data_IF_254057363842
#
_entry.id   IF_254057363842
#
_cell.length_a   1.000
_cell.length_b   1.000
_cell.length_c   1.000
_cell.angle_alpha   90.00
_cell.angle_beta   90.00
_cell.angle_gamma   90.00
#
_symmetry.space_group_name_H-M   'P 1'
#
loop_
_entity.id
_entity.type
_entity.pdbx_description
1 polymer ?
#
# COMPACT_ATOMS: atom_id res chain seq x y z
N UNK A 1 -23.66 -53.62 -11.81
CA UNK A 1 -25.15 -53.09 -11.93
C UNK A 1 -25.08 -51.83 -11.69
N UNK A 2 -24.46 -50.89 -12.27
CA UNK A 2 -23.95 -49.73 -12.26
C UNK A 2 -25.33 -48.42 -12.75
N UNK A 3 -25.85 -48.18 -11.30
CA UNK A 3 -27.10 -47.43 -10.71
C UNK A 3 -26.59 -46.08 -11.72
N UNK A 4 -27.32 -45.40 -12.55
CA UNK A 4 -27.25 -43.88 -13.43
C UNK A 4 -27.65 -43.20 -12.54
N UNK A 5 -26.57 -42.30 -12.33
CA UNK A 5 -26.54 -40.63 -11.30
C UNK A 5 -27.15 -39.51 -12.68
N UNK A 6 -28.54 -39.33 -12.42
CA UNK A 6 -29.17 -38.62 -13.35
C UNK A 6 -28.58 -36.75 -12.92
N UNK A 7 -28.11 -37.09 -14.50
CA UNK A 7 -27.72 -35.77 -14.90
C UNK A 7 -27.52 -34.74 -13.76
N UNK A 8 -29.27 -34.52 -13.65
CA UNK A 8 -29.24 -32.63 -13.29
C UNK A 8 -29.28 -32.83 -11.59
N UNK A 9 -29.03 -33.95 -10.82
CA UNK A 9 -28.54 -33.91 -9.66
C UNK A 9 -27.04 -33.86 -9.00
N UNK A 10 -26.10 -33.85 -10.08
CA UNK A 10 -24.69 -33.56 -10.40
C UNK A 10 -24.20 -32.10 -10.31
N UNK A 11 -25.43 -31.61 -11.26
CA UNK A 11 -25.20 -30.30 -11.82
C UNK A 11 -25.54 -29.36 -10.55
N UNK A 12 -26.20 -29.79 -9.67
CA UNK A 12 -26.73 -28.93 -8.66
C UNK A 12 -26.00 -29.14 -7.35
N UNK A 13 -24.79 -30.10 -7.28
CA UNK A 13 -24.19 -31.07 -6.44
C UNK A 13 -22.96 -29.87 -6.39
N UNK A 14 -22.21 -29.30 -7.57
CA UNK A 14 -21.10 -29.13 -8.21
C UNK A 14 -21.30 -27.64 -7.98
N UNK A 15 -22.58 -26.90 -8.27
CA UNK A 15 -22.48 -25.51 -8.78
C UNK A 15 -22.26 -24.42 -6.85
N UNK A 16 -22.48 -25.58 -6.08
CA UNK A 16 -22.47 -24.45 -4.80
C UNK A 16 -21.17 -24.57 -4.13
N UNK A 17 -20.35 -25.71 -4.08
CA UNK A 17 -18.54 -25.16 -4.07
C UNK A 17 -18.31 -23.97 -4.99
N UNK A 18 -18.22 -23.76 -6.23
CA UNK A 18 -17.85 -22.89 -7.43
C UNK A 18 -17.97 -21.76 -6.96
N UNK A 19 -19.18 -21.19 -6.20
CA UNK A 19 -19.39 -20.18 -5.84
C UNK A 19 -18.59 -19.71 -4.79
N UNK A 20 -18.25 -20.70 -3.83
CA UNK A 20 -17.73 -20.12 -2.79
C UNK A 20 -16.12 -19.29 -3.07
N UNK A 21 -15.80 -20.21 -4.56
CA UNK A 21 -14.07 -19.72 -4.32
C UNK A 21 -13.96 -18.42 -5.45
N UNK A 22 -15.10 -17.82 -6.07
CA UNK A 22 -15.04 -17.00 -6.40
C UNK A 22 -15.05 -15.30 -5.60
N UNK A 23 -15.12 -15.43 -4.22
CA UNK A 23 -15.16 -14.33 -3.39
C UNK A 23 -13.73 -14.19 -3.16
N UNK A 24 -12.57 -14.64 -3.44
CA UNK A 24 -11.15 -14.23 -3.46
C UNK A 24 -11.36 -12.40 -3.43
N UNK A 25 -12.00 -11.35 -2.96
CA UNK A 25 -11.93 -9.83 -2.99
C UNK A 25 -10.45 -9.74 -3.08
N UNK A 26 -9.83 -8.89 -4.37
CA UNK A 26 -8.83 -7.90 -4.23
C UNK A 26 -8.63 -7.06 -2.90
N UNK A 27 -8.05 -7.88 -1.82
CA UNK A 27 -7.74 -6.92 -0.78
C UNK A 27 -6.47 -6.24 -0.94
N UNK A 28 -6.63 -4.86 -1.20
CA UNK A 28 -5.16 -4.02 -1.42
C UNK A 28 -4.41 -4.09 -0.18
N UNK A 29 -2.97 -5.12 -0.48
CA UNK A 29 -2.26 -5.45 0.54
C UNK A 29 -1.85 -3.79 1.30
N UNK A 30 -1.40 -3.56 2.63
CA UNK A 30 -0.79 -2.86 3.48
C UNK A 30 0.78 -3.02 2.88
N UNK A 31 1.63 -1.80 2.11
CA UNK A 31 2.78 -2.16 1.41
C UNK A 31 4.10 -1.71 2.68
N UNK A 32 5.03 -1.71 3.56
CA UNK A 32 5.43 -1.25 4.45
C UNK A 32 7.57 -1.79 3.85
N UNK A 33 8.11 -0.79 3.86
CA UNK A 33 10.13 -0.85 3.60
C UNK A 33 10.07 -0.89 5.15
N UNK A 34 10.70 -2.04 5.24
CA UNK A 34 11.62 -2.26 6.55
C UNK A 34 13.12 -2.30 6.03
N UNK A 35 13.55 -1.30 6.82
CA UNK A 35 15.27 -1.43 6.80
C UNK A 35 15.76 -1.91 8.39
N UNK A 36 16.69 -2.76 8.06
CA UNK A 36 17.09 -2.89 9.65
C UNK A 36 18.43 -3.34 9.95
N UNK A 37 19.55 -2.68 10.69
CA UNK A 37 20.33 -2.84 11.19
C UNK A 37 21.50 -3.66 12.19
N UNK A 38 22.01 -4.73 12.65
CA UNK A 38 22.38 -5.38 13.77
C UNK A 38 23.42 -5.32 13.97
N UNK A 39 24.23 -5.37 14.78
CA UNK A 39 25.78 -5.21 15.18
C UNK A 39 26.33 -6.81 16.21
N UNK A 40 24.82 -6.97 17.03
CA UNK A 40 25.37 -8.24 17.73
C UNK A 40 24.02 -8.19 18.92
N UNK A 41 23.07 -8.42 18.26
CA UNK A 41 21.49 -8.59 19.12
C UNK A 41 21.80 -9.73 19.88
N UNK A 42 21.67 -9.47 21.32
CA UNK A 42 22.96 -11.20 22.24
C UNK A 42 20.85 -11.50 22.37
N UNK A 43 21.28 -12.80 22.00
CA UNK A 43 20.19 -14.01 22.29
C UNK A 43 19.40 -14.17 23.23
N UNK A 44 18.15 -14.12 23.48
CA UNK A 44 17.52 -13.85 24.54
C UNK A 44 17.35 -15.26 25.72
N UNK A 45 18.08 -15.27 26.83
CA UNK A 45 19.11 -15.99 27.35
C UNK A 45 18.78 -15.94 29.03
N UNK A 46 18.02 -14.77 29.55
CA UNK A 46 16.96 -14.33 30.18
C UNK A 46 17.98 -12.63 30.66
N UNK A 47 18.05 -11.90 29.12
CA UNK A 47 17.94 -10.51 29.51
C UNK A 47 16.59 -9.70 29.62
N UNK A 48 16.50 -8.46 29.94
CA UNK A 48 15.19 -8.10 30.28
C UNK A 48 15.81 -6.48 29.58
N UNK A 49 14.41 -6.24 28.92
CA UNK A 49 14.25 -5.30 28.33
C UNK A 49 13.05 -4.02 29.05
N UNK A 50 13.15 -2.98 28.21
CA UNK A 50 12.18 -1.71 28.58
C UNK A 50 12.06 -1.27 27.29
N UNK A 51 11.11 -0.73 26.78
CA UNK A 51 10.76 0.16 26.32
C UNK A 51 10.33 1.87 26.57
N UNK A 52 11.14 2.95 25.91
CA UNK A 52 10.92 4.01 25.80
C UNK A 52 10.87 5.01 24.74
N UNK A 53 10.02 5.96 25.24
CA UNK A 53 10.12 6.86 23.99
C UNK A 53 11.41 7.83 23.68
N UNK A 54 11.38 7.17 21.96
CA UNK A 54 12.85 8.41 21.51
C UNK A 54 12.60 9.77 21.50
N UNK A 55 11.71 10.23 21.24
CA UNK A 55 11.04 11.42 21.08
C UNK A 55 10.82 11.67 22.49
N UNK A 56 11.61 12.98 23.30
CA UNK A 56 10.68 13.56 24.15
C UNK A 56 9.71 13.91 24.82
N UNK A 57 8.91 14.52 23.34
CA UNK A 57 7.67 15.16 23.28
C UNK A 57 6.60 13.75 23.61
N UNK A 58 6.58 12.38 23.58
CA UNK A 58 6.08 11.19 23.35
C UNK A 58 6.04 10.73 24.77
N UNK A 59 7.41 11.16 25.88
CA UNK A 59 7.18 10.48 26.63
C UNK A 59 6.15 10.60 27.65
N UNK A 60 5.22 10.01 28.39
CA UNK A 60 3.98 10.22 28.84
C UNK A 60 2.78 10.15 28.33
N UNK A 61 2.75 9.88 26.72
CA UNK A 61 1.50 10.13 26.35
C UNK A 61 1.27 8.62 26.30
N UNK A 62 -0.80 8.42 26.22
CA UNK A 62 -1.32 7.66 26.34
C UNK A 62 -1.43 6.85 25.32
N UNK A 63 -0.97 7.34 24.13
CA UNK A 63 -0.92 6.68 22.80
C UNK A 63 0.16 6.09 22.83
N UNK A 64 1.61 6.97 23.34
CA UNK A 64 2.81 6.22 22.95
C UNK A 64 2.82 4.45 24.42
N UNK A 65 2.33 4.96 25.28
CA UNK A 65 1.79 3.86 25.74
C UNK A 65 1.43 2.31 25.36
N UNK A 66 0.10 3.03 24.24
CA UNK A 66 -0.58 2.16 23.94
C UNK A 66 -0.06 1.36 22.51
N UNK A 67 1.52 1.99 22.27
CA UNK A 67 1.95 1.23 20.86
C UNK A 67 2.85 0.68 21.43
N UNK A 68 3.54 1.34 22.72
CA UNK A 68 4.85 0.14 23.23
C UNK A 68 4.31 -0.98 23.69
N UNK A 69 2.99 -0.96 24.16
CA UNK A 69 2.67 -2.25 24.76
C UNK A 69 2.70 -3.38 23.54
N UNK A 70 2.78 -2.96 22.12
CA UNK A 70 2.53 -3.45 21.55
C UNK A 70 4.70 -3.86 20.77
N UNK A 71 5.30 -3.11 20.96
CA UNK A 71 6.60 -3.45 20.68
C UNK A 71 6.71 -4.62 22.06
N UNK A 72 6.21 -4.74 23.34
CA UNK A 72 6.95 -5.14 24.55
C UNK A 72 5.70 -6.22 24.29
N UNK A 73 4.65 -6.59 23.70
CA UNK A 73 4.25 -8.15 22.97
C UNK A 73 4.88 -8.89 22.27
N UNK A 74 5.62 -7.92 21.60
CA UNK A 74 6.67 -8.27 20.75
C UNK A 74 8.18 -8.99 20.61
N UNK A 75 8.46 -8.14 21.55
CA UNK A 75 9.78 -8.61 22.13
C UNK A 75 9.64 -9.62 23.70
N UNK A 76 8.49 -9.68 24.25
CA UNK A 76 8.37 -10.99 24.76
C UNK A 76 7.58 -12.24 23.90
N UNK A 77 7.40 -12.32 22.76
CA UNK A 77 7.19 -13.25 22.07
C UNK A 77 8.24 -13.89 21.09
N UNK A 78 9.28 -13.38 21.48
CA UNK A 78 10.95 -13.37 20.88
C UNK A 78 11.82 -14.30 22.14
N UNK A 79 10.93 -13.90 23.15
CA UNK A 79 11.63 -14.57 24.42
C UNK A 79 12.34 -13.76 25.36
N UNK A 80 12.36 -12.35 24.93
CA UNK A 80 12.69 -11.17 26.11
C UNK A 80 11.99 -11.51 27.50
N UNK A 81 12.35 -10.94 28.26
CA UNK A 81 11.57 -10.46 30.23
C UNK A 81 11.40 -9.02 29.78
N UNK A 82 10.08 -8.82 30.23
CA UNK A 82 10.27 -7.29 30.17
C UNK A 82 10.85 -6.98 31.87
N UNK A 83 10.91 -6.00 32.15
CA UNK A 83 11.94 -4.67 32.92
C UNK A 83 11.40 -3.62 33.12
N UNK A 84 12.14 -2.69 34.18
CA UNK A 84 11.68 -1.59 34.38
C UNK A 84 13.18 -0.69 33.71
N UNK A 85 12.62 0.38 33.04
CA UNK A 85 14.03 1.19 32.65
C UNK A 85 14.99 1.10 33.51
N UNK A 86 15.48 1.17 34.85
CA UNK A 86 16.28 0.95 35.48
C UNK A 86 16.75 -0.17 35.63
N UNK A 87 16.24 -1.26 35.45
CA UNK A 87 16.66 -2.96 35.90
C UNK A 87 17.00 -3.70 34.38
N UNK A 88 16.36 -2.97 33.15
CA UNK A 88 16.66 -4.16 31.91
C UNK A 88 18.24 -3.22 31.54
N UNK A 89 18.39 -5.13 31.20
CA UNK A 89 19.52 -4.89 30.69
C UNK A 89 19.45 -4.12 29.09
N UNK A 90 18.70 -4.16 28.37
CA UNK A 90 18.22 -4.00 26.57
C UNK A 90 17.18 -2.44 26.90
N UNK A 91 17.52 -1.62 26.52
CA UNK A 91 16.76 -0.10 26.24
C UNK A 91 16.33 -0.41 24.38
N UNK A 92 15.06 -0.56 24.80
CA UNK A 92 14.32 -0.21 23.13
C UNK A 92 13.59 1.43 22.92
N UNK A 93 14.27 2.20 22.67
CA UNK A 93 14.08 3.20 22.21
C UNK A 93 13.16 3.53 20.80
N UNK A 94 11.74 3.68 20.90
CA UNK A 94 10.73 3.30 19.81
C UNK A 94 10.31 4.93 19.62
N UNK A 95 10.19 5.19 18.43
CA UNK A 95 9.49 6.49 17.84
C UNK A 95 8.26 6.02 16.51
N UNK A 96 6.95 6.56 16.76
CA UNK A 96 6.26 6.92 15.30
C UNK A 96 6.00 8.64 15.19
N UNK A 97 5.57 8.41 13.68
CA UNK A 97 5.29 9.67 13.26
C UNK A 97 4.42 9.57 11.70
N UNK A 98 3.84 10.51 11.13
CA UNK A 98 3.28 10.28 9.54
C UNK A 98 3.99 11.66 9.14
N UNK A 99 4.02 11.97 8.10
CA UNK A 99 4.42 13.39 7.39
C UNK A 99 3.67 14.09 6.81
N UNK A 100 3.37 15.25 6.98
CA UNK A 100 1.93 16.28 6.26
C UNK A 100 1.52 15.57 4.68
N UNK A 101 2.44 15.52 4.49
CA UNK A 101 1.44 14.14 3.22
C UNK A 101 1.99 15.26 1.76
N UNK A 102 2.01 15.15 0.75
CA UNK A 102 2.30 15.55 -0.45
C UNK A 102 1.34 15.06 -1.74
N UNK A 103 0.89 15.83 -2.21
CA UNK A 103 -0.37 15.60 -3.47
C UNK A 103 0.28 14.73 -4.37
N UNK A 104 -0.04 14.13 -5.10
CA UNK A 104 0.10 13.34 -6.21
C UNK A 104 -0.87 13.67 -7.03
N UNK A 105 -0.45 13.92 -8.57
CA UNK A 105 -1.49 13.88 -9.50
C UNK A 105 -1.45 13.06 -10.39
N UNK A 106 -2.49 11.59 -10.73
CA UNK A 106 -2.64 11.17 -11.86
C UNK A 106 -2.83 10.90 -12.33
N UNK A 107 -2.91 11.34 -14.15
CA UNK A 107 -3.64 11.19 -15.05
C UNK A 107 -4.19 9.92 -15.30
N UNK A 108 -5.05 9.94 -15.16
CA UNK A 108 -6.25 8.34 -15.87
C UNK A 108 -7.05 8.83 -16.63
N UNK A 109 -6.62 8.11 -17.75
CA UNK A 109 -7.42 8.77 -18.94
C UNK A 109 -7.23 7.47 -20.32
N UNK A 110 -8.04 7.49 -21.37
CA UNK A 110 -7.72 6.38 -22.12
C UNK A 110 -6.97 7.73 -23.43
N UNK A 111 -5.50 7.11 -23.92
CA UNK A 111 -4.75 7.46 -24.67
C UNK A 111 -5.89 7.12 -26.14
N UNK A 112 -6.43 8.10 -26.76
CA UNK A 112 -6.28 7.65 -27.80
C UNK A 112 -5.60 7.22 -29.09
N UNK A 113 -5.16 5.80 -29.25
CA UNK A 113 -4.32 5.17 -30.55
C UNK A 113 -4.22 6.33 -31.48
N UNK A 114 -5.23 6.78 -31.99
CA UNK A 114 -5.75 7.41 -33.72
C UNK A 114 -4.87 8.49 -33.41
N UNK A 115 -4.91 9.25 -32.06
CA UNK A 115 -4.16 10.76 -32.08
C UNK A 115 -2.83 10.92 -30.75
N UNK A 116 -1.79 10.73 -31.68
CA UNK A 116 -0.68 11.16 -31.14
C UNK A 116 -0.55 12.96 -31.54
N UNK A 117 -0.76 13.37 -30.08
CA UNK A 117 -0.28 15.04 -30.85
C UNK A 117 1.21 15.54 -31.32
N UNK A 118 2.19 14.84 -31.66
CA UNK A 118 3.44 14.95 -32.64
C UNK A 118 3.50 14.59 -33.59
N UNK A 119 2.64 13.64 -34.40
CA UNK A 119 2.64 13.23 -35.40
C UNK A 119 1.44 13.84 -36.12
N UNK A 120 1.58 14.74 -37.21
CA UNK A 120 1.19 15.75 -37.94
C UNK A 120 0.29 14.79 -39.07
N UNK A 121 -0.43 15.02 -39.17
CA UNK A 121 -1.75 14.04 -40.15
C UNK A 121 -1.11 14.63 -41.55
N UNK A 122 -0.03 13.41 -42.24
CA UNK A 122 0.63 13.80 -43.34
C UNK A 122 -0.73 12.85 -44.34
N UNK A 123 -1.39 13.36 -45.19
CA UNK A 123 -1.96 12.50 -46.38
C UNK A 123 -1.48 12.12 -47.50
N UNK A 124 -0.86 11.14 -47.13
CA UNK A 124 0.14 10.65 -48.78
C UNK A 124 -1.18 10.12 -49.50
N UNK A 125 -1.60 10.97 -50.26
CA UNK A 125 -2.74 9.98 -51.43
C UNK A 125 -2.46 11.06 -52.55
N UNK A 126 -1.41 9.88 -53.05
CA UNK A 126 -0.84 9.57 -54.70
C UNK A 126 -1.67 8.95 -55.49
N UNK A 127 -2.89 9.11 -56.37
CA UNK A 127 -2.82 9.24 -57.71
C UNK A 127 -4.29 9.20 -58.34
N UNK A 128 -4.08 9.68 -59.50
CA UNK A 128 -4.93 10.47 -60.57
C UNK A 128 -5.82 11.50 -61.19
N UNK A 129 -5.68 12.70 -61.55
CA UNK A 129 -5.65 12.51 -62.98
C UNK A 129 -7.15 13.36 -63.17
N UNK A 130 -7.15 14.78 -63.23
CA UNK A 130 -7.86 15.51 -64.10
C UNK A 130 -9.10 15.83 -64.09
N UNK A 131 -9.68 16.96 -64.31
CA UNK A 131 -10.52 17.60 -64.90
C UNK A 131 -11.11 19.24 -64.95
N UNK A 132 -11.02 20.16 -64.70
CA UNK A 132 -11.61 21.35 -64.80
C UNK A 132 -13.11 21.50 -64.18
N UNK A 133 -13.68 22.02 -63.35
CA UNK A 133 -14.76 23.11 -63.30
C UNK A 133 -14.79 23.87 -61.82
N UNK A 134 -15.46 25.10 -61.78
CA UNK A 134 -14.83 25.86 -60.52
C UNK A 134 -16.02 26.14 -59.49
N UNK A 135 -15.86 26.69 -58.09
CA UNK A 135 -16.32 27.07 -57.10
C UNK A 135 -17.82 26.82 -57.63
N UNK A 136 -18.79 25.99 -56.75
CA UNK A 136 -20.36 26.77 -56.03
C UNK A 136 -20.35 25.35 -55.18
N UNK A 137 -20.35 26.07 -53.81
CA UNK A 137 -21.40 25.67 -52.76
C UNK A 137 -21.74 24.49 -52.62
N UNK A 138 -21.59 23.86 -51.99
CA UNK A 138 -22.27 22.34 -51.63
C UNK A 138 -22.22 22.16 -50.76
N UNK A 139 -22.96 23.07 -49.44
CA UNK A 139 -23.16 22.53 -47.94
C UNK A 139 -22.89 20.90 -47.91
N UNK A 140 -21.87 20.15 -48.02
CA UNK A 140 -21.76 18.59 -47.84
C UNK A 140 -22.68 17.79 -46.77
N UNK A 141 -23.78 17.44 -47.24
CA UNK A 141 -25.08 16.92 -45.81
C UNK A 141 -24.98 15.41 -45.64
N UNK A 142 -23.48 15.36 -45.22
CA UNK A 142 -22.80 13.92 -45.23
C UNK A 142 -22.39 13.64 -43.76
N UNK A 143 -23.04 14.49 -42.82
CA UNK A 143 -22.45 14.71 -41.71
C UNK A 143 -23.44 13.46 -41.11
N UNK A 144 -23.56 12.07 -40.86
CA UNK A 144 -24.16 11.38 -39.95
C UNK A 144 -23.78 10.09 -40.83
N UNK A 145 -22.92 9.53 -39.96
CA UNK A 145 -23.14 7.67 -39.72
C UNK A 145 -22.47 7.22 -38.56
N UNK A 146 -21.41 8.15 -38.96
CA UNK A 146 -20.01 7.18 -37.35
C UNK A 146 -18.89 8.24 -37.17
N UNK A 147 -19.79 9.35 -36.85
CA UNK A 147 -19.10 10.71 -36.10
C UNK A 147 -18.92 10.42 -34.70
N UNK A 148 -18.34 10.16 -34.10
CA UNK A 148 -18.07 10.49 -32.81
C UNK A 148 -17.08 11.69 -33.37
N UNK A 149 -17.56 12.85 -31.98
CA UNK A 149 -17.21 14.16 -32.97
C UNK A 149 -15.78 14.48 -32.43
N UNK A 150 -15.31 15.29 -32.99
CA UNK A 150 -14.11 16.12 -32.86
C UNK A 150 -13.53 16.60 -31.28
N UNK A 151 -14.30 16.47 -30.49
CA UNK A 151 -14.85 16.58 -28.90
C UNK A 151 -15.92 15.97 -28.79
N UNK A 152 -15.97 14.77 -28.39
CA UNK A 152 -17.19 14.05 -27.76
C UNK A 152 -16.83 13.75 -25.67
N UNK A 153 -17.25 14.33 -25.19
CA UNK A 153 -17.40 14.16 -24.31
C UNK A 153 -17.73 12.57 -23.40
N UNK A 154 -18.22 11.55 -24.76
CA UNK A 154 -17.93 9.99 -24.20
C UNK A 154 -16.79 9.20 -24.19
N UNK A 155 -15.96 10.17 -25.06
CA UNK A 155 -14.51 9.49 -25.44
C UNK A 155 -13.27 10.73 -24.29
N UNK A 156 -13.64 11.25 -23.21
CA UNK A 156 -13.28 11.92 -21.78
C UNK A 156 -11.87 12.08 -22.11
N UNK A 157 -11.28 13.12 -22.79
CA UNK A 157 -9.99 13.94 -21.89
C UNK A 157 -9.31 13.25 -21.15
N UNK A 158 -7.79 13.33 -20.66
CA UNK A 158 -7.15 12.92 -19.14
C UNK A 158 -8.27 12.99 -18.05
N UNK A 159 -8.61 12.30 -17.29
CA UNK A 159 -9.11 12.47 -16.12
C UNK A 159 -7.85 12.61 -14.90
N UNK A 160 -7.84 14.21 -14.54
CA UNK A 160 -6.58 14.08 -13.85
C UNK A 160 -7.62 14.12 -12.14
N UNK A 161 -6.96 12.99 -11.26
CA UNK A 161 -7.02 13.02 -10.45
C UNK A 161 -6.08 13.12 -9.18
N UNK A 162 -6.39 14.16 -8.31
CA UNK A 162 -5.44 14.90 -7.35
C UNK A 162 -5.15 14.05 -6.44
N UNK A 163 -4.60 13.48 -5.50
CA UNK A 163 -4.86 12.79 -4.00
C UNK A 163 -3.41 13.10 -3.17
N UNK A 164 -3.81 12.79 -1.96
CA UNK A 164 -2.89 13.22 -0.77
C UNK A 164 -2.69 11.53 -0.21
N UNK A 165 -0.23 11.85 -0.62
CA UNK A 165 -0.02 10.32 -0.03
C UNK A 165 0.63 10.75 1.34
N UNK A 166 0.39 10.29 2.51
CA UNK A 166 1.06 10.36 3.25
C UNK A 166 2.40 9.36 3.67
N UNK A 167 3.44 9.67 4.40
CA UNK A 167 4.54 8.65 4.30
C UNK A 167 4.23 8.27 6.16
N UNK A 168 4.09 7.43 6.77
CA UNK A 168 4.13 7.25 7.98
C UNK A 168 5.02 5.80 8.32
N UNK A 169 5.56 6.31 9.07
CA UNK A 169 6.71 5.19 9.90
C UNK A 169 6.94 4.98 11.04
N UNK A 170 7.76 4.22 11.63
CA UNK A 170 8.26 3.84 12.92
C UNK A 170 9.98 4.08 13.05
N UNK A 171 10.47 4.23 13.89
CA UNK A 171 12.09 3.91 14.52
C UNK A 171 12.06 3.48 15.13
N UNK A 172 12.87 2.35 15.46
CA UNK A 172 13.44 1.26 16.68
C UNK A 172 14.46 1.22 17.02
N UNK A 173 15.22 1.35 17.98
CA UNK A 173 16.20 1.52 18.51
C UNK A 173 16.53 0.14 19.61
N UNK A 174 17.72 -0.70 20.01
CA UNK A 174 18.24 -1.06 21.00
C UNK A 174 19.21 -0.73 21.32
N UNK A 175 19.88 -0.32 22.61
CA UNK A 175 20.45 0.09 23.17
C UNK A 175 21.08 -1.29 24.31
N UNK A 176 22.16 -1.59 24.37
CA UNK A 176 23.04 -1.87 26.03
C UNK A 176 23.12 -0.91 26.98
N UNK A 177 22.40 -1.37 27.69
CA UNK A 177 21.82 -0.62 29.06
C UNK A 177 23.50 -0.52 29.44
N UNK A 178 24.59 -1.38 29.66
CA UNK A 178 25.80 -1.46 30.65
C UNK A 178 26.43 -0.42 29.65
N UNK A 179 26.57 -0.89 28.24
CA UNK A 179 27.62 -0.21 27.70
C UNK A 179 27.38 0.91 26.98
N UNK A 180 25.38 1.26 26.67
CA UNK A 180 25.21 2.50 25.92
C UNK A 180 25.60 2.03 24.42
N UNK A 181 25.89 1.29 24.05
CA UNK A 181 25.88 0.76 22.67
C UNK A 181 24.95 0.40 21.59
N UNK A 182 24.80 0.39 20.62
CA UNK A 182 23.56 0.39 19.76
C UNK A 182 24.25 -1.12 19.51
N UNK A 183 22.72 -1.59 19.46
CA UNK A 183 22.87 -3.35 19.04
C UNK A 183 21.97 -3.44 17.85
N UNK A 184 20.67 -2.68 18.04
CA UNK A 184 19.83 -2.76 16.84
C UNK A 184 19.20 -1.61 16.39
N UNK A 185 19.20 -1.20 15.26
CA UNK A 185 18.42 0.40 14.38
C UNK A 185 17.15 -0.35 13.21
N UNK A 186 16.69 -0.24 13.63
CA UNK A 186 15.03 -0.80 12.83
C UNK A 186 14.23 0.68 12.13
N UNK A 187 13.98 0.65 10.90
CA UNK A 187 12.99 1.68 10.03
C UNK A 187 12.11 1.08 9.67
N UNK A 188 11.04 1.10 9.75
CA UNK A 188 9.36 0.54 9.13
C UNK A 188 8.87 1.74 8.48
N UNK A 189 8.81 1.92 7.21
CA UNK A 189 8.04 2.96 6.73
C UNK A 189 6.80 2.42 4.91
N UNK A 190 5.76 3.13 5.18
CA UNK A 190 4.47 3.15 4.73
C UNK A 190 3.81 4.13 4.13
N UNK A 191 3.41 3.94 2.60
CA UNK A 191 2.83 5.24 1.96
C UNK A 191 1.35 4.74 1.78
N UNK A 192 0.47 5.82 2.49
CA UNK A 192 -1.18 5.42 3.04
C UNK A 192 -1.45 7.29 2.33
N UNK A 193 -3.14 6.66 1.37
CA UNK A 193 -3.28 7.53 1.51
C UNK A 193 -4.38 7.98 3.06
N UNK A 194 -4.08 7.79 3.70
CA UNK A 194 -4.19 7.79 5.10
C UNK A 194 -3.52 8.39 6.05
N UNK A 195 -3.83 9.03 7.31
CA UNK A 195 -2.97 9.60 8.33
C UNK A 195 -3.08 8.70 9.71
N UNK A 196 -4.20 7.93 9.51
CA UNK A 196 -4.18 7.25 10.57
C UNK A 196 -3.31 6.80 12.03
N UNK A 197 -2.82 6.88 12.38
CA UNK A 197 -1.38 6.46 13.56
C UNK A 197 -2.00 5.11 13.89
N UNK A 198 -3.29 5.10 14.41
CA UNK A 198 -3.69 3.74 15.02
C UNK A 198 -4.07 2.76 14.64
N UNK A 199 -4.17 2.74 13.10
CA UNK A 199 -4.25 2.06 11.96
C UNK A 199 -2.36 1.52 11.68
N UNK A 200 -1.93 2.56 11.13
CA UNK A 200 -0.58 2.64 10.55
C UNK A 200 0.87 1.79 11.26
N UNK A 201 0.57 1.91 12.88
CA UNK A 201 1.89 2.40 13.54
C UNK A 201 1.41 0.46 14.12
N UNK A 202 0.26 -0.09 14.60
CA UNK A 202 0.48 -1.58 14.43
C UNK A 202 1.07 -2.33 13.67
N UNK A 203 0.52 -2.35 12.16
CA UNK A 203 0.81 -2.73 11.09
C UNK A 203 2.63 -2.84 10.63
N UNK A 204 3.00 -1.06 10.94
CA UNK A 204 4.60 -1.22 11.12
C UNK A 204 5.31 -2.28 12.11
N UNK A 205 4.61 -1.73 13.24
CA UNK A 205 5.50 -2.59 14.12
C UNK A 205 5.33 -4.26 13.98
N UNK A 206 3.88 -4.80 13.63
CA UNK A 206 4.15 -5.73 12.84
C UNK A 206 5.10 -6.57 11.70
N UNK A 207 5.52 -5.36 10.83
CA UNK A 207 5.66 -5.64 9.84
C UNK A 207 7.62 -5.76 10.14
N UNK A 208 7.91 -4.88 10.95
CA UNK A 208 9.42 -4.68 11.89
C UNK A 208 9.18 -6.33 12.52
N UNK A 209 8.75 -6.58 12.92
CA UNK A 209 9.20 -7.83 13.97
C UNK A 209 8.92 -9.27 12.93
N UNK A 210 8.80 -8.84 12.01
CA UNK A 210 8.87 -10.02 10.90
C UNK A 210 9.94 -10.33 10.59
N UNK A 211 10.38 -11.76 10.68
CA UNK A 211 11.58 -12.14 10.79
C UNK A 211 12.80 -11.30 11.22
N UNK A 212 12.26 -10.73 12.70
CA UNK A 212 13.25 -10.13 13.17
C UNK A 212 14.47 -11.33 13.78
N UNK A 213 15.60 -10.55 14.24
CA UNK A 213 16.17 -9.39 13.59
C UNK A 213 16.45 -8.70 12.12
N UNK A 214 16.92 -9.87 11.38
CA UNK A 214 16.44 -9.99 9.91
C UNK A 214 17.87 -9.69 9.51
N UNK A 215 18.28 -9.53 8.28
CA UNK A 215 19.73 -8.98 7.19
C UNK A 215 19.69 -7.82 7.68
N UNK A 216 21.12 -7.48 8.22
CA UNK A 216 21.82 -6.15 8.09
C UNK A 216 21.53 -5.64 6.76
N UNK A 217 21.33 -3.97 6.37
CA UNK A 217 21.44 -3.55 5.55
C UNK A 217 20.39 -3.45 4.24
N UNK A 218 19.56 -4.68 4.60
CA UNK A 218 18.74 -5.08 3.64
C UNK A 218 17.19 -4.24 3.94
N UNK A 219 16.83 -3.39 2.97
CA UNK A 219 15.26 -3.19 2.69
C UNK A 219 14.22 -3.98 2.50
N UNK A 220 13.45 -4.69 3.33
CA UNK A 220 12.51 -5.70 2.69
C UNK A 220 10.49 -4.57 2.89
N UNK A 221 10.54 -5.20 1.70
CA UNK A 221 8.59 -5.24 1.18
C UNK A 221 7.83 -5.92 1.98
N UNK A 222 7.42 -6.01 3.43
CA UNK A 222 6.46 -6.42 4.17
C UNK A 222 4.67 -6.14 3.68
N UNK A 223 4.39 -7.17 3.56
CA UNK A 223 2.80 -6.58 2.72
C UNK A 223 2.22 -7.68 3.44
N UNK A 224 1.02 -6.80 4.74
CA UNK A 224 0.25 -7.22 6.00
C UNK A 224 -1.23 -6.89 5.27
N UNK A 225 -2.11 -7.42 5.63
CA UNK A 225 -3.91 -7.48 5.18
C UNK A 225 -4.35 -5.94 5.51
N UNK A 226 -5.11 -5.30 4.59
CA UNK A 226 -5.74 -4.17 4.70
C UNK A 226 -6.97 -4.25 5.85
N UNK A 227 -6.83 -3.08 6.34
CA UNK A 227 -8.40 -2.47 7.53
C UNK A 227 -9.85 -2.99 6.59
N UNK A 228 -10.39 -3.38 7.76
CA UNK A 228 -11.53 -3.74 7.37
C UNK A 228 -12.13 -2.53 7.83
N UNK A 229 -12.75 -1.77 6.95
CA UNK A 229 -13.59 -0.35 7.63
C UNK A 229 -14.75 -1.18 8.11
N UNK A 230 -15.27 -1.12 9.35
CA UNK A 230 -16.24 -1.52 9.98
C UNK A 230 -17.39 0.36 10.08
N UNK A 231 -18.21 0.17 9.07
CA UNK A 231 -19.03 1.45 9.10
C UNK A 231 -20.27 0.82 10.09
N UNK A 232 -19.96 1.51 11.42
CA UNK A 232 -21.73 1.42 12.08
C UNK A 232 -22.51 2.37 11.74
N UNK A 233 -23.19 2.03 11.27
CA UNK A 233 -24.89 2.79 11.16
C UNK A 233 -25.14 2.91 12.13
N UNK A 234 -25.30 4.27 12.36
CA UNK A 234 -26.00 4.47 13.30
C UNK A 234 -27.96 4.63 12.88
N UNK A 235 -28.20 4.08 13.91
CA UNK A 235 -29.54 4.13 13.57
C UNK A 235 -30.64 4.71 14.15
#
# INVERSE_FOLDING_TARGET
MFKSLSLSRVVKATAAPLLLFGLAGCATAFNSDVTRFSTQLPAPQGQTFAVVADDPALAGSLEFAQYADLVEARMAQLGYTEGTQDNATLLVRFDYGVDEGRERVRTVGFADPFYDPWIGYHPRSRLYRHRFYPSRFHRSRYAGAWGYGFNDPWFGGPEVRSYTVYTSGIDMKIDDTATGKRLFEGKAQALSTSNRLQYLVPNLVEAMFTDFPGHSGETLRISIKPEETKVRRVD
#
